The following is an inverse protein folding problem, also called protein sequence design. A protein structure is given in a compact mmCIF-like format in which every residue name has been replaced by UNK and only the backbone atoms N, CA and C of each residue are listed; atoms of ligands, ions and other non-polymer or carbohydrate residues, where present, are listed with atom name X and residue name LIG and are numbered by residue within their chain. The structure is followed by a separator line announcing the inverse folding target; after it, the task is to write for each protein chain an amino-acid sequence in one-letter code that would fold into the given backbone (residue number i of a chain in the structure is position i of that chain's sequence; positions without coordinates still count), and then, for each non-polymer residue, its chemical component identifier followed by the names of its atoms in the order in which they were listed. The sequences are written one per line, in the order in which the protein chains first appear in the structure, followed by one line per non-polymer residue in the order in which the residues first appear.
data_IF_559142261255
#
_entry.id   IF_559142261255
#
_cell.length_a   1.000
_cell.length_b   1.000
_cell.length_c   1.000
_cell.angle_alpha   90.00
_cell.angle_beta   90.00
_cell.angle_gamma   90.00
#
_symmetry.space_group_name_H-M   'P 1'
#
loop_
_entity.id
_entity.type
_entity.pdbx_description
1 polymer ?
#
# COMPACT_ATOMS: atom_id res chain seq x y z
N UNK A 1 5.91 -2.95 26.06
CA UNK A 1 4.29 -2.71 26.50
C UNK A 1 3.43 -2.86 25.65
N UNK A 2 2.65 -2.04 24.61
CA UNK A 2 1.58 -2.22 23.49
C UNK A 2 1.60 -3.64 23.17
N UNK A 3 2.77 -4.19 21.95
CA UNK A 3 2.41 -5.14 21.69
C UNK A 3 2.62 -6.57 21.90
N UNK A 4 3.11 -6.03 23.19
CA UNK A 4 2.94 -7.87 24.42
C UNK A 4 2.06 -8.29 25.04
N UNK A 5 0.80 -6.67 25.56
CA UNK A 5 -0.05 -6.60 26.02
C UNK A 5 -1.40 -7.30 24.64
N UNK A 6 -0.72 -7.41 23.29
CA UNK A 6 -1.71 -8.31 22.39
C UNK A 6 -1.26 -9.10 21.95
N UNK A 7 -0.17 -9.99 22.82
CA UNK A 7 0.45 -11.39 22.63
C UNK A 7 1.18 -11.48 21.60
N UNK A 8 1.87 -10.45 21.10
CA UNK A 8 2.61 -9.93 19.70
C UNK A 8 4.22 -9.99 20.73
N UNK A 9 5.38 -11.12 20.01
CA UNK A 9 6.63 -10.84 19.81
C UNK A 9 7.17 -10.02 18.63
N UNK A 10 7.64 -9.43 18.38
CA UNK A 10 8.14 -8.53 17.32
C UNK A 10 9.46 -9.18 17.05
N UNK A 11 9.81 -9.94 16.13
CA UNK A 11 11.76 -10.70 15.52
C UNK A 11 12.22 -9.82 14.51
N UNK A 12 11.46 -9.36 13.72
CA UNK A 12 12.07 -8.13 13.13
C UNK A 12 11.68 -7.44 11.95
N UNK A 13 11.81 -6.72 11.70
CA UNK A 13 11.24 -5.83 9.82
C UNK A 13 12.24 -5.94 8.81
N UNK A 14 11.10 -6.18 7.88
CA UNK A 14 11.16 -6.01 6.15
C UNK A 14 11.54 -4.87 5.69
N UNK A 15 12.47 -4.48 4.93
CA UNK A 15 12.32 -3.22 4.76
C UNK A 15 12.01 -3.92 3.08
N UNK A 16 10.47 -3.33 2.24
CA UNK A 16 10.05 -3.79 1.04
C UNK A 16 10.55 -3.08 0.02
N UNK A 17 9.95 -1.41 0.05
CA UNK A 17 10.17 -0.50 -0.91
C UNK A 17 9.53 0.95 -0.61
N UNK A 18 10.11 1.63 -1.72
CA UNK A 18 9.11 2.91 -1.52
C UNK A 18 7.62 2.87 -2.48
N UNK A 19 6.90 3.32 -1.84
CA UNK A 19 5.80 2.89 -2.87
C UNK A 19 5.70 4.10 -3.59
N UNK A 20 4.65 3.57 -4.86
CA UNK A 20 4.20 4.72 -5.48
C UNK A 20 2.75 4.65 -6.15
N UNK A 21 2.10 5.09 -7.22
CA UNK A 21 1.07 5.32 -7.53
C UNK A 21 0.90 4.29 -9.09
N UNK A 22 0.54 3.40 -9.19
CA UNK A 22 -0.15 2.29 -10.20
C UNK A 22 -0.84 3.62 -11.42
N UNK A 23 -1.34 3.45 -12.57
CA UNK A 23 -2.25 3.81 -13.56
C UNK A 23 -2.48 3.00 -14.63
N UNK A 24 -3.52 2.94 -15.08
CA UNK A 24 -4.34 2.31 -16.13
C UNK A 24 -4.44 3.04 -17.04
N UNK A 25 -4.29 4.35 -16.77
CA UNK A 25 -4.24 5.77 -17.98
C UNK A 25 -3.30 6.23 -17.94
N UNK A 26 -2.68 7.55 -18.91
CA UNK A 26 -1.86 8.53 -18.92
C UNK A 26 -1.92 9.12 -17.55
N UNK A 27 -1.44 9.95 -16.61
CA UNK A 27 -1.22 10.34 -15.86
C UNK A 27 -1.38 11.94 -16.34
N UNK A 28 -2.70 12.43 -15.83
CA UNK A 28 -2.48 13.89 -15.95
C UNK A 28 -1.98 15.03 -14.74
N UNK A 29 -0.90 16.10 -15.47
CA UNK A 29 -0.05 16.62 -14.83
C UNK A 29 0.72 15.94 -13.48
N UNK A 30 1.55 14.39 -13.84
CA UNK A 30 1.94 13.92 -13.18
C UNK A 30 2.79 14.90 -12.16
N UNK A 31 3.74 15.86 -11.82
CA UNK A 31 4.24 16.44 -10.77
C UNK A 31 3.77 17.45 -10.45
N UNK A 32 2.45 17.71 -10.73
CA UNK A 32 1.71 18.81 -10.19
C UNK A 32 0.51 18.48 -8.92
N UNK A 33 0.41 18.44 -7.77
CA UNK A 33 -0.13 17.64 -6.74
C UNK A 33 -1.61 18.67 -6.54
N UNK A 34 -1.26 20.25 -6.52
CA UNK A 34 -2.79 21.27 -6.86
C UNK A 34 -3.55 21.12 -7.41
N UNK A 35 -3.58 20.20 -8.79
CA UNK A 35 -4.13 19.93 -9.67
C UNK A 35 -5.07 18.58 -9.44
N UNK A 36 -6.59 19.04 -9.63
CA UNK A 36 -7.25 17.72 -10.13
C UNK A 36 -7.12 17.17 -11.10
N UNK A 37 -6.74 15.74 -10.23
CA UNK A 37 -6.90 14.73 -11.48
C UNK A 37 -7.65 14.37 -12.03
N UNK A 38 -9.03 14.23 -11.56
CA UNK A 38 -10.51 13.59 -11.75
C UNK A 38 -10.02 11.82 -11.73
N UNK A 39 -9.03 11.20 -10.97
CA UNK A 39 -8.64 9.85 -11.43
C UNK A 39 -9.42 9.38 -10.15
N UNK A 40 -10.19 8.09 -9.93
CA UNK A 40 -10.71 7.80 -9.18
C UNK A 40 -9.30 6.44 -8.68
N UNK A 41 -8.57 6.66 -7.97
CA UNK A 41 -8.01 5.28 -7.63
C UNK A 41 -7.97 4.65 -6.30
N UNK A 42 -7.68 3.04 -6.34
CA UNK A 42 -7.69 2.61 -4.83
C UNK A 42 -6.51 3.21 -4.06
N UNK A 43 -7.53 3.34 -2.60
CA UNK A 43 -5.55 2.93 -1.19
C UNK A 43 -6.57 2.41 -0.42
N UNK A 44 -5.60 1.65 0.11
CA UNK A 44 -5.51 0.91 1.62
C UNK A 44 -6.94 2.06 2.44
N UNK A 45 -7.60 1.33 3.02
CA UNK A 45 -8.40 1.97 4.68
C UNK A 45 -7.79 2.27 5.60
N UNK A 46 -7.19 2.97 5.01
CA UNK A 46 -6.18 3.93 6.31
C UNK A 46 -6.13 5.46 6.00
N UNK A 47 -6.21 6.13 7.09
CA UNK A 47 -6.60 7.56 6.44
C UNK A 47 -5.77 7.99 6.21
N UNK A 48 -4.32 7.60 6.36
CA UNK A 48 -2.85 8.86 5.79
C UNK A 48 -3.12 8.59 4.46
N UNK A 49 -3.24 7.52 3.41
CA UNK A 49 -3.21 7.33 2.23
C UNK A 49 -4.47 8.05 2.19
N UNK A 50 -5.35 7.89 2.63
CA UNK A 50 -7.15 8.73 1.78
C UNK A 50 -6.32 10.16 1.67
N UNK A 51 -5.81 10.90 2.74
CA UNK A 51 -5.63 12.27 2.50
C UNK A 51 -4.31 12.10 2.23
N UNK A 52 -3.44 11.49 1.96
CA UNK A 52 -1.94 11.67 0.70
C UNK A 52 -2.94 11.70 -0.54
N UNK A 53 -3.92 10.54 -1.10
CA UNK A 53 -4.20 10.94 -2.47
C UNK A 53 -5.06 12.06 -2.56
N UNK A 54 -5.55 12.70 -1.98
CA UNK A 54 -5.80 13.58 -1.79
C UNK A 54 -5.53 15.21 -2.06
N UNK A 55 -4.66 15.26 -1.40
CA UNK A 55 -3.49 16.06 -1.37
C UNK A 55 -2.69 15.89 -3.14
N UNK A 56 -2.59 15.05 -3.47
CA UNK A 56 -2.16 14.70 -4.78
C UNK A 56 -3.20 15.35 -5.99
N UNK A 57 -4.16 15.71 -5.64
CA UNK A 57 -5.50 15.74 -6.55
C UNK A 57 -5.95 14.47 -6.83
N UNK A 58 -6.12 13.26 -6.41
CA UNK A 58 -6.83 12.34 -7.02
C UNK A 58 -7.88 11.86 -5.90
N UNK A 59 -8.96 11.28 -6.41
CA UNK A 59 -9.84 10.42 -5.47
C UNK A 59 -10.07 9.30 -4.55
N UNK A 60 -9.75 9.22 -4.00
CA UNK A 60 -9.28 7.80 -3.20
C UNK A 60 -10.64 7.12 -2.87
N UNK A 61 -10.59 5.60 -3.27
CA UNK A 61 -11.45 4.60 -2.73
C UNK A 61 -11.03 3.73 -1.98
N UNK A 62 -11.21 3.51 -0.76
CA UNK A 62 -10.78 3.25 0.18
C UNK A 62 -11.02 1.53 0.55
N UNK A 63 -9.82 0.73 -0.26
CA UNK A 63 -10.61 -0.29 0.14
C UNK A 63 -9.39 -1.91 0.14
N UNK A 64 -9.43 -3.39 0.40
CA UNK A 64 -8.31 -3.92 0.70
C UNK A 64 -7.72 -4.21 -0.15
N UNK A 65 -6.46 -4.93 -0.18
CA UNK A 65 -5.55 -5.08 -1.45
C UNK A 65 -6.42 -6.47 -2.08
N UNK A 66 -7.08 -7.20 -1.71
CA UNK A 66 -7.72 -8.30 -2.04
C UNK A 66 -8.53 -8.02 -3.52
N UNK A 67 -9.45 -6.33 -3.17
CA UNK A 67 -9.84 -6.12 -4.55
C UNK A 67 -9.43 -5.13 -5.47
N UNK A 68 -7.78 -5.06 -5.35
CA UNK A 68 -7.22 -3.93 -6.04
C UNK A 68 -7.34 -4.32 -7.51
N UNK A 69 -7.24 -5.92 -7.61
CA UNK A 69 -7.39 -6.22 -9.00
C UNK A 69 -8.61 -6.12 -9.88
N UNK A 70 -9.53 -6.83 -8.74
CA UNK A 70 -10.48 -6.71 -9.49
C UNK A 70 -11.52 -5.33 -10.13
N UNK A 71 -11.16 -4.25 -8.80
CA UNK A 71 -10.91 -2.93 -9.26
C UNK A 71 -10.58 -2.58 -10.50
N UNK A 72 -9.50 -2.54 -10.85
CA UNK A 72 -8.65 -2.36 -12.46
C UNK A 72 -9.69 -2.94 -13.12
N UNK A 73 -9.40 -4.54 -13.03
CA UNK A 73 -9.97 -5.20 -14.39
C UNK A 73 -11.31 -4.81 -14.87
N UNK A 74 -12.23 -4.52 -13.77
CA UNK A 74 -13.95 -4.03 -13.82
C UNK A 74 -13.93 -2.51 -14.72
N UNK A 75 -12.64 -1.90 -14.51
CA UNK A 75 -12.01 -0.07 -14.43
C UNK A 75 -12.96 0.96 -13.29
N UNK A 76 -13.45 -0.03 -12.91
CA UNK A 76 -14.22 0.90 -11.10
C UNK A 76 -13.17 1.89 -10.55
N UNK A 77 -11.80 1.12 -10.88
CA UNK A 77 -10.53 2.16 -10.32
C UNK A 77 -9.59 1.95 -11.70
N UNK A 78 -8.68 3.80 -11.44
CA UNK A 78 -7.82 4.20 -13.07
C UNK A 78 -6.48 3.90 -12.24
N UNK A 79 -6.63 3.30 -10.81
CA UNK A 79 -5.26 3.18 -10.51
C UNK A 79 -5.20 2.72 -8.81
N UNK A 80 -3.60 2.67 -8.10
CA UNK A 80 -3.88 1.65 -7.00
C UNK A 80 -2.59 3.11 -6.09
N UNK A 81 -2.62 2.61 -4.95
CA UNK A 81 -1.76 3.92 -4.30
C UNK A 81 -1.39 2.94 -3.02
N UNK A 82 -0.57 2.47 -2.62
CA UNK A 82 -0.14 1.86 -1.19
C UNK A 82 0.27 0.82 -1.61
N UNK A 83 1.03 0.23 -2.66
CA UNK A 83 2.07 -0.84 -2.68
C UNK A 83 2.95 0.04 -3.26
N UNK A 84 3.98 -0.70 -3.83
CA UNK A 84 5.48 -0.11 -4.81
C UNK A 84 5.48 -1.13 -6.03
N UNK A 85 6.46 -1.23 -6.91
CA UNK A 85 6.96 -1.32 -8.05
C UNK A 85 6.88 -2.98 -7.81
N UNK A 86 7.45 -3.96 -6.95
CA UNK A 86 7.32 -5.14 -6.89
C UNK A 86 6.22 -5.24 -6.57
N UNK A 87 5.46 -4.77 -5.32
CA UNK A 87 3.99 -5.00 -5.07
C UNK A 87 2.83 -5.32 -6.42
N UNK A 88 3.27 -4.54 -7.63
CA UNK A 88 2.62 -4.21 -8.47
C UNK A 88 2.63 -5.37 -9.81
N UNK A 89 3.75 -6.01 -9.77
CA UNK A 89 4.57 -6.93 -10.45
C UNK A 89 3.46 -7.91 -11.38
N UNK A 90 2.48 -8.27 -9.95
CA UNK A 90 1.14 -8.72 -10.86
C UNK A 90 0.00 -8.13 -11.89
N UNK A 91 0.12 -7.19 -11.53
CA UNK A 91 -0.94 -6.20 -12.02
C UNK A 91 -0.34 -5.22 -13.43
N UNK A 92 0.82 -5.82 -13.73
CA UNK A 92 1.87 -5.28 -14.91
C UNK A 92 0.95 -5.40 -16.85
N UNK A 93 -0.38 -6.22 -16.61
CA UNK A 93 -1.22 -6.40 -17.68
C UNK A 93 -1.90 -5.11 -17.58
N UNK A 94 -2.89 -4.87 -16.67
CA UNK A 94 -3.50 -3.53 -16.31
C UNK A 94 -2.88 -2.40 -16.40
N UNK A 95 -1.86 -2.31 -15.43
CA UNK A 95 -0.87 -0.95 -15.53
C UNK A 95 -0.04 -0.48 -16.28
N UNK A 96 -0.38 0.48 -17.11
CA UNK A 96 0.49 1.18 -18.18
C UNK A 96 1.45 2.41 -17.59
N UNK A 97 1.13 2.55 -16.36
CA UNK A 97 2.11 3.83 -15.73
C UNK A 97 2.14 3.58 -14.31
N UNK A 98 3.35 3.86 -13.78
CA UNK A 98 4.07 3.63 -12.66
C UNK A 98 4.40 4.99 -12.09
N UNK A 99 4.03 5.72 -11.30
CA UNK A 99 4.63 7.62 -10.83
C UNK A 99 5.04 6.82 -9.39
N UNK A 100 6.37 6.89 -9.25
CA UNK A 100 7.91 6.63 -8.63
C UNK A 100 7.78 7.68 -7.77
N UNK A 101 6.76 7.93 -7.00
CA UNK A 101 6.34 9.31 -5.81
C UNK A 101 7.16 9.04 -4.72
N UNK A 102 7.73 7.99 -4.43
CA UNK A 102 8.42 7.94 -2.65
C UNK A 102 6.78 7.37 -1.72
N UNK A 103 5.61 7.91 -1.96
CA UNK A 103 4.39 8.04 -1.36
C UNK A 103 4.46 7.41 0.37
N UNK A 104 5.08 6.16 0.72
CA UNK A 104 5.03 5.60 1.76
C UNK A 104 6.48 4.72 1.52
N UNK A 105 7.04 4.23 2.55
CA UNK A 105 7.74 3.09 3.11
C UNK A 105 7.25 1.91 3.58
N UNK A 106 7.11 1.30 3.16
CA UNK A 106 6.48 -0.45 3.55
C UNK A 106 7.69 -1.22 3.58
N UNK A 107 6.89 -1.43 5.32
CA UNK A 107 7.87 -2.24 6.16
C UNK A 107 6.70 -3.29 6.42
N UNK A 108 7.44 -4.07 6.32
CA UNK A 108 6.82 -5.54 6.66
C UNK A 108 7.51 -6.03 8.42
N UNK A 109 6.45 -6.46 9.71
CA UNK A 109 6.97 -6.73 10.35
C UNK A 109 6.83 -8.17 10.37
N UNK A 110 8.16 -8.74 10.95
CA UNK A 110 7.79 -9.81 11.28
C UNK A 110 7.41 -10.41 12.54
N UNK A 111 6.78 -11.04 13.07
CA UNK A 111 6.21 -11.20 14.57
C UNK A 111 5.55 -12.62 14.62
N UNK A 112 5.45 -13.54 15.92
CA UNK A 112 5.03 -14.23 16.37
C UNK A 112 4.07 -14.06 17.38
N UNK A 113 3.70 -15.22 17.85
CA UNK A 113 2.68 -15.68 19.12
C UNK A 113 3.99 -15.19 20.33
N UNK A 114 3.64 -14.42 21.34
CA UNK A 114 4.77 -14.07 22.79
C UNK A 114 4.62 -15.36 23.30
N UNK A 115 3.74 -15.76 23.82
CA UNK A 115 3.53 -17.14 24.33
C UNK A 115 4.08 -17.76 23.94
N UNK A 116 3.98 -18.63 22.36
CA UNK A 116 4.97 -19.59 21.90
C UNK A 116 6.42 -19.28 21.84
N UNK A 117 6.89 -17.89 21.69
CA UNK A 117 8.18 -17.34 21.59
C UNK A 117 9.15 -18.11 23.10
N UNK A 118 8.13 -17.34 24.28
CA UNK A 118 8.72 -17.81 25.74
C UNK A 118 8.81 -19.56 25.77
N UNK A 119 8.02 -20.08 25.06
CA UNK A 119 8.05 -21.43 25.48
C UNK A 119 9.44 -22.17 24.78
N UNK A 120 9.86 -21.63 23.16
CA UNK A 120 11.40 -21.66 22.48
C UNK A 120 12.60 -21.18 23.56
N UNK A 121 12.07 -20.35 24.03
CA UNK A 121 13.61 -19.85 24.86
C UNK A 121 13.76 -20.38 26.45
N UNK A 122 13.51 -21.84 26.47
CA UNK A 122 13.99 -23.16 27.41
C UNK A 122 14.94 -23.58 26.26
N UNK A 123 15.18 -23.68 25.27
CA UNK A 123 15.85 -24.84 24.74
C UNK A 123 16.77 -23.81 23.52
N UNK A 124 17.17 -22.63 24.02
CA UNK A 124 18.14 -21.97 23.16
C UNK A 124 18.91 -21.56 23.54
#
# INVERSE_FOLDING_TARGET
AYLEQQNIKLLGGWPVYFGGILLTEKPKFPVQPNVKKNTLIRVPPINSFRLAAKALGYTPYPTTWVYARSGLESGMVKGIMGGGAEGYLGLTKMAKYYLPIHDHFEHWLVYMNLDLWKRLSGKQ
#
